data_IF_547665916809
#
_entry.id   IF_547665916809
#
_cell.length_a   1.000
_cell.length_b   1.000
_cell.length_c   1.000
_cell.angle_alpha   90.00
_cell.angle_beta   90.00
_cell.angle_gamma   90.00
#
_symmetry.space_group_name_H-M   'P 1'
#
loop_
_entity.id
_entity.type
_entity.pdbx_description
1 polymer ?
#
# COMPACT_ATOMS: atom_id res chain seq x y z
N UNK A 1 2.71 -24.97 28.97
CA UNK A 1 3.38 -25.31 27.75
C UNK A 1 3.59 -23.91 27.78
N UNK A 2 4.77 -22.49 27.52
CA UNK A 2 5.25 -21.78 27.16
C UNK A 2 3.91 -20.37 26.93
N UNK A 3 3.19 -19.40 27.92
CA UNK A 3 2.70 -18.18 28.11
C UNK A 3 4.30 -17.81 27.56
N UNK A 4 4.54 -17.19 26.34
CA UNK A 4 5.50 -16.26 25.91
C UNK A 4 5.05 -14.73 26.30
N UNK A 5 5.53 -14.50 27.33
CA UNK A 5 5.07 -12.89 28.27
C UNK A 5 6.31 -12.19 27.58
N UNK A 6 6.04 -11.59 26.32
CA UNK A 6 6.37 -10.68 26.13
C UNK A 6 6.34 -9.12 26.21
N UNK A 7 7.64 -8.83 26.99
CA UNK A 7 8.22 -7.72 27.14
C UNK A 7 8.26 -7.33 25.47
N UNK A 8 6.82 -6.89 25.18
CA UNK A 8 7.05 -6.44 23.61
C UNK A 8 8.04 -5.35 22.71
N UNK A 9 8.52 -4.56 23.83
CA UNK A 9 9.47 -3.67 23.23
C UNK A 9 11.07 -4.05 23.43
N UNK A 10 11.38 -4.96 24.95
CA UNK A 10 12.21 -5.28 24.57
C UNK A 10 12.58 -6.14 24.26
N UNK A 11 11.75 -7.37 23.74
CA UNK A 11 11.76 -8.61 22.60
C UNK A 11 12.16 -8.03 21.04
N UNK A 12 11.67 -7.16 20.86
CA UNK A 12 11.40 -6.42 19.41
C UNK A 12 12.87 -5.79 19.77
N UNK A 13 13.77 -4.67 20.56
CA UNK A 13 14.85 -4.48 20.57
C UNK A 13 15.89 -5.83 20.70
N UNK A 14 15.61 -6.50 21.44
CA UNK A 14 16.66 -7.51 21.83
C UNK A 14 16.65 -8.32 19.80
N UNK A 15 15.27 -8.36 18.81
CA UNK A 15 15.83 -8.94 17.85
C UNK A 15 16.49 -8.31 16.80
N UNK A 16 15.87 -6.86 16.65
CA UNK A 16 16.57 -5.63 15.55
C UNK A 16 18.13 -5.84 15.72
N UNK A 17 18.65 -5.70 16.80
CA UNK A 17 19.85 -5.22 17.36
C UNK A 17 21.04 -6.75 16.59
N UNK A 18 20.33 -7.62 16.64
CA UNK A 18 20.89 -8.97 15.57
C UNK A 18 21.20 -8.74 14.09
N UNK A 19 20.57 -7.64 13.77
CA UNK A 19 20.16 -7.36 12.41
C UNK A 19 20.70 -5.89 11.86
N UNK A 20 21.02 -5.76 10.54
CA UNK A 20 21.69 -5.01 10.05
C UNK A 20 20.39 -3.96 9.07
N UNK A 21 19.68 -5.20 8.68
CA UNK A 21 18.25 -4.87 7.98
C UNK A 21 17.13 -5.48 8.54
N UNK A 22 16.15 -4.84 8.90
CA UNK A 22 14.80 -5.93 9.22
C UNK A 22 13.94 -5.53 8.07
N UNK A 23 13.51 -6.66 7.68
CA UNK A 23 12.52 -6.72 6.87
C UNK A 23 11.05 -7.27 7.53
N UNK A 24 10.24 -6.40 7.92
CA UNK A 24 8.52 -6.16 8.39
C UNK A 24 7.72 -6.63 6.75
N UNK A 25 7.79 -8.06 6.95
CA UNK A 25 6.65 -8.86 6.05
C UNK A 25 5.41 -8.96 6.93
N UNK A 26 5.41 -8.58 8.58
CA UNK A 26 4.43 -8.95 8.96
C UNK A 26 3.32 -8.06 8.99
N UNK A 27 1.75 -8.36 9.44
CA UNK A 27 0.93 -7.38 9.52
C UNK A 27 -0.52 -7.60 10.43
N UNK A 28 -1.12 -6.70 10.80
CA UNK A 28 -1.37 -5.17 10.36
C UNK A 28 -0.16 -4.20 10.57
N UNK A 29 0.14 -3.15 9.87
CA UNK A 29 1.00 -2.29 9.97
C UNK A 29 0.76 -1.84 11.15
N UNK A 30 -0.52 -1.01 11.47
CA UNK A 30 -1.22 -0.49 12.74
C UNK A 30 -0.56 -0.80 13.97
N UNK A 31 -1.00 -2.00 13.71
CA UNK A 31 -0.28 -2.59 15.14
C UNK A 31 1.20 -2.47 15.61
N UNK A 32 1.71 -2.83 14.96
CA UNK A 32 3.65 -3.27 15.10
C UNK A 32 4.42 -2.51 14.56
N UNK A 33 4.49 -2.23 13.59
CA UNK A 33 5.44 -1.50 12.34
C UNK A 33 5.96 -0.24 13.00
N UNK A 34 5.73 0.85 13.67
CA UNK A 34 6.00 1.59 14.38
C UNK A 34 6.97 1.75 15.24
N UNK A 35 5.92 0.70 16.28
CA UNK A 35 7.02 -0.40 17.46
C UNK A 35 8.51 -0.72 16.89
N UNK A 36 8.36 -1.59 15.79
CA UNK A 36 9.77 -2.41 15.12
C UNK A 36 10.66 -1.07 14.34
N UNK A 37 9.72 -0.25 13.35
CA UNK A 37 11.14 1.06 13.10
C UNK A 37 11.39 2.20 14.26
N UNK A 38 10.54 2.51 15.17
CA UNK A 38 11.22 2.91 16.40
C UNK A 38 12.26 2.18 16.51
N UNK A 39 12.53 0.81 16.89
CA UNK A 39 13.74 -0.06 17.80
C UNK A 39 14.76 0.08 16.57
N UNK A 40 14.00 -0.14 15.75
CA UNK A 40 15.35 0.20 14.12
C UNK A 40 16.08 0.90 14.61
N UNK A 41 15.66 2.42 14.79
CA UNK A 41 15.90 3.73 14.70
C UNK A 41 16.78 3.45 16.21
N UNK A 42 16.34 3.14 17.20
CA UNK A 42 17.13 2.65 18.73
C UNK A 42 18.40 2.04 18.64
N UNK A 43 18.41 1.12 17.33
CA UNK A 43 19.48 0.21 17.75
C UNK A 43 20.46 0.49 15.97
N UNK A 44 20.47 1.45 15.48
CA UNK A 44 20.84 1.72 13.89
C UNK A 44 21.05 0.41 13.28
N UNK A 45 19.65 -0.10 13.12
CA UNK A 45 19.31 -1.23 12.15
C UNK A 45 18.16 -0.56 10.94
N UNK A 46 18.58 -0.65 9.64
CA UNK A 46 17.79 0.07 8.70
C UNK A 46 16.27 -1.39 8.86
N UNK A 47 14.96 -0.26 8.26
CA UNK A 47 13.55 -0.93 8.12
C UNK A 47 13.50 -0.76 6.81
N UNK A 48 12.49 -2.15 6.26
CA UNK A 48 12.14 -2.21 5.36
C UNK A 48 10.79 -2.99 5.56
N UNK A 49 9.73 -2.70 4.67
CA UNK A 49 8.19 -2.73 5.03
C UNK A 49 7.58 -3.36 3.81
N UNK A 50 6.46 -4.05 3.80
CA UNK A 50 5.33 -4.34 2.63
C UNK A 50 4.53 -3.83 2.67
N UNK A 51 4.43 -2.64 3.21
CA UNK A 51 2.84 -1.94 3.45
C UNK A 51 1.99 -1.60 2.25
N UNK A 52 0.85 -2.83 1.92
CA UNK A 52 0.05 -2.34 0.43
C UNK A 52 -1.40 -2.59 0.62
N UNK A 53 -1.74 -2.08 1.73
CA UNK A 53 -3.51 -1.53 2.14
C UNK A 53 -3.63 -0.61 2.53
N UNK A 54 -4.94 0.43 2.44
CA UNK A 54 -5.01 1.59 2.62
C UNK A 54 -5.07 2.11 4.06
N UNK A 55 -5.78 1.25 4.95
CA UNK A 55 -5.74 1.24 6.14
C UNK A 55 -3.92 1.48 7.04
N UNK A 56 -3.21 0.86 6.38
CA UNK A 56 -1.76 1.02 6.83
C UNK A 56 -1.00 1.88 6.13
N UNK A 57 -1.62 2.16 5.07
CA UNK A 57 -0.86 3.33 4.52
C UNK A 57 -0.70 4.97 5.28
N UNK A 58 -1.72 5.15 5.59
CA UNK A 58 -2.23 6.40 6.73
C UNK A 58 -1.06 6.22 7.69
N UNK A 59 -1.14 5.24 8.30
CA UNK A 59 -0.27 4.72 8.94
C UNK A 59 1.21 5.19 8.86
N UNK A 60 1.91 4.21 7.76
CA UNK A 60 3.08 4.86 7.64
C UNK A 60 3.23 6.30 6.84
N UNK A 61 2.24 7.47 6.76
CA UNK A 61 2.76 8.52 6.68
C UNK A 61 2.52 8.83 8.48
N UNK A 62 2.32 8.51 9.11
CA UNK A 62 2.04 9.32 10.54
C UNK A 62 3.13 8.70 11.23
N UNK A 63 3.39 7.49 10.82
CA UNK A 63 4.84 7.02 11.51
C UNK A 63 5.66 7.20 10.90
N UNK A 64 5.83 8.06 9.33
CA UNK A 64 7.39 8.23 8.78
C UNK A 64 7.52 9.85 8.79
N UNK A 65 6.31 10.96 9.40
CA UNK A 65 6.24 12.23 10.16
C UNK A 65 6.63 12.20 11.40
N UNK A 66 6.49 11.22 12.32
CA UNK A 66 7.13 10.95 13.58
C UNK A 66 8.49 11.00 13.87
N UNK A 67 8.99 9.32 13.33
CA UNK A 67 10.42 8.79 12.59
C UNK A 67 11.47 9.47 12.20
N UNK A 68 10.72 10.45 11.02
CA UNK A 68 11.63 11.34 10.09
C UNK A 68 13.19 11.93 10.53
N UNK A 69 12.78 12.74 11.41
CA UNK A 69 13.83 13.30 12.01
C UNK A 69 14.91 12.72 13.20
N UNK A 70 14.08 11.82 13.92
CA UNK A 70 15.03 10.40 14.75
C UNK A 70 16.01 9.66 13.71
N UNK A 71 15.33 9.09 12.71
CA UNK A 71 15.75 8.67 11.92
C UNK A 71 17.05 8.83 10.79
N UNK A 72 16.80 10.44 10.53
CA UNK A 72 17.70 11.22 9.88
C UNK A 72 18.85 11.39 11.06
N UNK A 73 19.05 11.53 12.65
CA UNK A 73 20.00 11.99 13.26
C UNK A 73 20.76 10.39 13.52
N UNK A 74 20.07 9.28 13.40
CA UNK A 74 20.64 8.04 13.87
C UNK A 74 21.53 7.48 12.41
N UNK A 75 20.88 8.02 10.94
CA UNK A 75 22.01 7.39 9.87
C UNK A 75 20.89 6.23 9.47
N UNK A 76 19.80 6.07 10.27
CA UNK A 76 19.33 4.55 9.72
C UNK A 76 18.09 5.51 9.01
N UNK A 77 18.21 4.26 7.59
CA UNK A 77 17.00 4.20 6.55
C UNK A 77 15.77 3.42 7.15
N UNK A 78 14.59 4.47 6.66
CA UNK A 78 13.49 3.78 6.72
C UNK A 78 12.80 3.58 5.06
N UNK A 79 12.27 2.50 4.70
CA UNK A 79 11.84 2.39 3.14
C UNK A 79 10.36 1.56 4.06
N UNK A 80 9.82 2.43 3.05
CA UNK A 80 8.01 2.18 3.28
C UNK A 80 7.65 1.28 2.07
N UNK A 81 6.52 0.79 1.64
CA UNK A 81 5.53 -0.17 0.72
C UNK A 81 6.95 -0.63 -0.02
N UNK A 82 7.47 -1.47 0.41
CA UNK A 82 8.79 -2.17 -0.61
C UNK A 82 7.85 -3.80 -0.37
N UNK A 83 6.66 -4.18 -1.21
CA UNK A 83 5.70 -4.57 -1.43
C UNK A 83 5.60 -4.91 -2.61
N UNK A 84 4.77 -5.83 -3.00
CA UNK A 84 4.44 -6.43 -4.27
C UNK A 84 3.33 -5.06 -4.92
N UNK A 85 2.90 -4.26 -3.99
CA UNK A 85 1.81 -3.32 -4.28
C UNK A 85 2.67 -1.59 -3.86
N UNK A 86 3.82 -1.70 -4.01
CA UNK A 86 4.66 -0.36 -4.18
C UNK A 86 5.87 -0.06 -5.03
N UNK A 87 6.54 -0.16 -4.70
CA UNK A 87 7.97 -0.32 -5.11
C UNK A 87 8.26 -0.54 -6.41
N UNK A 88 7.64 -1.92 -6.71
CA UNK A 88 7.37 -2.23 -8.33
C UNK A 88 7.52 -1.53 -8.96
N UNK A 89 5.97 -0.86 -9.05
CA UNK A 89 4.74 -0.08 -9.82
C UNK A 89 5.73 1.50 -9.76
N UNK A 90 6.18 1.76 -8.57
CA UNK A 90 7.51 3.21 -8.31
C UNK A 90 8.75 3.19 -9.45
N UNK A 91 9.68 1.87 -9.59
CA UNK A 91 10.85 2.02 -10.22
C UNK A 91 10.05 1.61 -12.00
N UNK A 92 8.61 1.02 -11.97
CA UNK A 92 8.28 0.50 -13.33
C UNK A 92 8.22 1.70 -14.04
N UNK A 93 7.50 2.84 -12.88
CA UNK A 93 7.03 4.04 -13.75
C UNK A 93 8.09 5.20 -13.59
N UNK A 94 9.10 5.20 -12.99
CA UNK A 94 10.15 5.98 -13.78
C UNK A 94 11.04 5.36 -14.55
N UNK A 95 11.09 4.08 -14.98
CA UNK A 95 11.49 3.71 -15.60
C UNK A 95 10.96 3.85 -17.47
N UNK A 96 10.05 3.99 -17.06
CA UNK A 96 8.63 3.86 -18.71
C UNK A 96 9.15 5.36 -18.37
N UNK A 97 9.12 6.16 -18.07
CA UNK A 97 8.87 7.74 -17.67
C UNK A 97 11.05 8.35 -18.52
N UNK A 98 11.83 7.73 -17.86
CA UNK A 98 13.06 8.06 -18.62
C UNK A 98 13.45 7.49 -20.08
N UNK A 99 12.91 6.29 -20.04
CA UNK A 99 12.76 5.97 -21.25
C UNK A 99 12.11 6.57 -22.72
N UNK A 100 10.75 6.98 -22.13
CA UNK A 100 10.16 7.68 -23.26
C UNK A 100 10.90 9.55 -23.26
N UNK A 101 11.42 10.05 -22.33
CA UNK A 101 12.14 11.47 -22.50
C UNK A 101 13.60 10.78 -23.55
N UNK A 102 13.71 10.23 -23.01
CA UNK A 102 15.12 9.60 -23.99
C UNK A 102 15.05 9.47 -25.27
N UNK A 103 14.48 8.71 -25.38
CA UNK A 103 14.37 8.23 -26.90
C UNK A 103 13.01 8.42 -27.87
N UNK A 104 12.04 9.53 -26.95
CA UNK A 104 10.70 10.54 -27.82
C UNK A 104 11.06 11.30 -27.56
N UNK A 105 12.06 12.18 -26.70
CA UNK A 105 12.14 13.50 -26.44
C UNK A 105 10.37 14.13 -26.09
N UNK A 106 9.44 13.65 -25.34
CA UNK A 106 8.36 13.51 -25.24
C UNK A 106 8.28 13.12 -23.48
N UNK A 107 7.26 14.41 -22.50
CA UNK A 107 7.15 14.27 -21.32
C UNK A 107 5.55 13.01 -21.44
N UNK A 108 5.71 12.12 -20.09
CA UNK A 108 4.90 11.17 -19.95
C UNK A 108 3.64 12.08 -19.61
N UNK A 109 2.77 11.80 -19.80
CA UNK A 109 1.50 12.34 -19.66
C UNK A 109 0.53 11.27 -18.44
N UNK A 110 0.76 10.40 -18.90
CA UNK A 110 -0.13 9.10 -18.15
C UNK A 110 0.43 7.69 -18.31
N UNK A 111 0.58 6.81 -16.88
CA UNK A 111 0.98 5.29 -17.09
C UNK A 111 -0.04 4.47 -16.90
N UNK A 112 -0.42 3.34 -17.48
CA UNK A 112 -1.30 2.74 -16.98
C UNK A 112 -0.80 1.37 -16.46
N UNK A 113 -1.10 0.74 -15.42
CA UNK A 113 -0.46 -0.60 -15.07
C UNK A 113 -1.65 -1.36 -15.11
N UNK A 114 -1.87 -2.40 -15.16
CA UNK A 114 -2.59 -3.77 -15.03
C UNK A 114 -2.32 -4.77 -14.64
N UNK A 115 -3.64 -5.02 -13.61
CA UNK A 115 -3.00 -6.11 -12.22
C UNK A 115 -4.41 -7.64 -12.89
N UNK A 116 -3.56 -8.62 -13.12
CA UNK A 116 -4.89 -9.88 -13.01
C UNK A 116 -4.65 -10.67 -11.92
N UNK A 117 -5.69 -10.64 -11.21
CA UNK A 117 -5.01 -11.98 -10.23
C UNK A 117 -6.21 -13.06 -10.27
N UNK A 118 -5.24 -14.52 -10.17
CA UNK A 118 -5.88 -15.46 -9.94
C UNK A 118 -6.29 -15.87 -8.30
N UNK A 119 -7.11 -16.41 -7.81
CA UNK A 119 -7.64 -16.80 -7.01
C UNK A 119 -7.86 -15.97 -6.06
N UNK A 120 -8.06 -16.37 -4.49
CA UNK A 120 -8.40 -15.49 -3.40
C UNK A 120 -7.81 -14.52 -3.24
N UNK A 121 -7.09 -13.54 -2.78
CA UNK A 121 -6.25 -13.06 -1.86
C UNK A 121 -6.53 -12.27 -0.49
N UNK A 122 -7.95 -12.68 0.12
CA UNK A 122 -8.42 -12.40 1.44
C UNK A 122 -7.93 -13.44 2.67
N UNK A 123 -6.78 -12.79 2.91
CA UNK A 123 -6.20 -13.12 4.32
C UNK A 123 -6.73 -12.98 5.58
N UNK A 124 -7.23 -12.76 6.63
CA UNK A 124 -7.48 -12.19 8.18
C UNK A 124 -6.43 -10.95 8.09
N UNK A 125 -5.41 -11.10 7.81
CA UNK A 125 -4.55 -9.69 7.96
C UNK A 125 -4.62 -8.54 7.17
N UNK A 126 -5.26 -9.25 5.77
CA UNK A 126 -5.87 -8.41 4.62
C UNK A 126 -7.04 -7.68 4.85
N UNK A 127 -7.96 -8.31 5.72
CA UNK A 127 -8.84 -7.72 6.14
C UNK A 127 -8.95 -6.81 7.12
N UNK A 128 -7.97 -7.13 8.15
CA UNK A 128 -7.76 -6.22 9.40
C UNK A 128 -7.03 -4.98 8.78
N UNK A 129 -6.17 -5.32 8.00
CA UNK A 129 -5.80 -3.91 7.37
C UNK A 129 -6.71 -3.17 6.85
N UNK A 130 -7.27 -3.43 5.85
CA UNK A 130 -8.58 -2.65 4.97
C UNK A 130 -9.86 -2.23 6.20
N UNK A 131 -9.68 -2.77 7.36
CA UNK A 131 -10.13 -2.45 8.28
C UNK A 131 -9.48 -0.45 8.80
N UNK A 132 -8.51 -0.53 8.54
CA UNK A 132 -7.77 0.23 9.25
C UNK A 132 -8.07 0.65 11.29
N UNK A 133 -7.56 1.84 11.37
CA UNK A 133 -8.05 2.83 12.62
C UNK A 133 -9.45 3.18 12.59
N UNK A 134 -9.77 3.14 13.59
CA UNK A 134 -11.28 4.31 13.58
C UNK A 134 -10.90 5.69 13.08
N UNK A 135 -12.06 5.96 12.18
CA UNK A 135 -11.91 7.27 11.53
C UNK A 135 -11.10 7.49 10.41
N UNK A 136 -10.40 6.28 10.06
CA UNK A 136 -9.39 5.94 8.58
C UNK A 136 -10.34 6.70 7.23
N UNK A 137 -11.49 6.05 6.64
CA UNK A 137 -12.18 6.79 5.96
C UNK A 137 -12.14 8.28 5.89
N UNK A 138 -12.81 8.68 6.88
CA UNK A 138 -13.14 10.07 7.43
C UNK A 138 -11.32 10.48 6.97
N UNK A 139 -10.47 10.79 7.64
CA UNK A 139 -9.01 11.02 7.62
C UNK A 139 -9.02 10.49 5.99
N UNK A 140 -8.56 9.93 5.33
CA UNK A 140 -8.53 9.64 3.82
C UNK A 140 -9.13 10.64 2.70
N UNK A 141 -11.34 10.79 3.52
CA UNK A 141 -11.51 11.61 2.52
C UNK A 141 -11.01 13.15 2.58
N UNK A 142 -10.42 13.44 4.06
CA UNK A 142 -10.31 14.86 4.68
C UNK A 142 -8.75 15.17 3.66
N UNK A 143 -8.13 14.47 3.33
CA UNK A 143 -6.35 14.21 3.33
C UNK A 143 -6.42 13.90 1.60
N UNK A 144 -7.20 13.52 0.84
CA UNK A 144 -7.20 13.31 -0.72
C UNK A 144 -6.51 12.08 -0.89
N UNK A 145 -6.22 11.28 -2.48
CA UNK A 145 -5.56 10.21 -2.51
C UNK A 145 -4.31 11.13 -2.84
N UNK A 146 -3.73 11.68 -2.65
CA UNK A 146 -2.19 12.77 -2.85
C UNK A 146 -1.89 12.52 -1.71
N UNK A 147 -2.39 12.31 -0.34
CA UNK A 147 -1.97 13.17 1.08
C UNK A 147 -0.25 12.41 1.62
N UNK A 148 0.57 11.90 0.47
CA UNK A 148 1.37 11.20 0.93
C UNK A 148 2.75 11.48 -0.57
N UNK A 149 1.81 11.81 -1.41
CA UNK A 149 2.80 12.24 -2.92
C UNK A 149 2.61 13.97 -3.00
N UNK A 150 3.30 13.92 -4.23
CA UNK A 150 3.10 15.24 -5.05
C UNK A 150 1.70 15.40 -6.02
N UNK A 151 1.08 16.72 -5.62
CA UNK A 151 -0.05 17.11 -6.16
C UNK A 151 0.46 17.51 -7.64
N UNK A 152 -0.72 17.36 -8.48
CA UNK A 152 0.43 17.75 -10.16
C UNK A 152 0.21 19.22 -10.18
N UNK A 153 1.02 20.06 -10.28
CA UNK A 153 0.90 21.54 -10.59
C UNK A 153 0.23 21.97 -11.19
N UNK A 154 -1.01 21.43 -12.12
CA UNK A 154 -2.12 22.08 -12.80
C UNK A 154 -3.49 21.73 -11.42
N UNK A 155 -2.80 21.32 -10.72
CA UNK A 155 -4.11 21.03 -8.96
C UNK A 155 -4.74 19.56 -9.68
N UNK A 156 -5.82 19.24 -8.70
CA UNK A 156 -6.87 18.10 -8.77
C UNK A 156 -8.02 18.90 -9.88
N UNK A 157 -7.76 17.17 -10.94
CA UNK A 157 -9.23 17.51 -12.07
C UNK A 157 -10.26 16.70 -11.35
N UNK A 158 -11.54 16.53 -12.05
CA UNK A 158 -12.77 15.51 -11.74
C UNK A 158 -11.59 13.74 -11.86
N UNK A 159 -10.87 13.54 -13.06
CA UNK A 159 -10.54 12.52 -13.18
C UNK A 159 -9.33 11.70 -12.21
N UNK A 160 -9.14 12.67 -11.09
CA UNK A 160 -8.21 12.19 -10.07
C UNK A 160 -8.91 12.03 -9.21
N UNK A 161 -10.20 12.16 -9.14
CA UNK A 161 -11.44 11.54 -7.94
C UNK A 161 -12.03 9.66 -8.19
N UNK A 162 -10.57 9.14 -7.53
CA UNK A 162 -10.67 7.87 -7.49
C UNK A 162 -12.01 6.78 -7.38
N UNK A 163 -12.30 7.46 -5.95
CA UNK A 163 -13.24 6.93 -5.48
C UNK A 163 -15.18 6.71 -6.57
N UNK A 164 -14.83 7.95 -7.74
CA UNK A 164 -15.67 7.85 -8.47
C UNK A 164 -15.41 6.90 -9.40
N UNK A 165 -14.37 6.39 -9.83
CA UNK A 165 -14.14 5.01 -10.54
C UNK A 165 -15.15 4.33 -10.59
N UNK A 166 -15.64 3.99 -12.00
CA UNK A 166 -16.47 2.74 -12.34
C UNK A 166 -15.69 1.74 -13.00
N UNK A 167 -16.46 0.02 -13.32
CA UNK A 167 -15.79 -0.59 -14.25
C UNK A 167 -16.56 0.09 -15.07
N UNK A 168 -14.58 -0.11 -16.15
CA UNK A 168 -15.18 -0.09 -17.56
C UNK A 168 -14.80 -1.02 -18.57
N UNK A 169 -15.13 -1.43 -19.85
CA UNK A 169 -14.49 -1.95 -20.87
C UNK A 169 -12.98 -1.37 -21.00
N UNK A 170 -11.82 -1.70 -20.67
CA UNK A 170 -10.78 -1.31 -21.37
C UNK A 170 -10.21 -2.11 -22.79
N UNK A 171 -10.06 -0.93 -23.47
CA UNK A 171 -9.64 -1.43 -24.60
C UNK A 171 -8.13 -1.98 -25.42
N UNK A 172 -7.28 -2.12 -24.44
CA UNK A 172 -6.12 -2.14 -24.65
C UNK A 172 -5.83 -3.57 -24.27
N UNK A 173 -6.85 -3.86 -22.82
CA UNK A 173 -6.72 -5.25 -22.20
C UNK A 173 -7.84 -6.07 -22.79
N UNK A 174 -8.58 -5.67 -23.82
CA UNK A 174 -10.10 -5.84 -24.21
C UNK A 174 -10.82 -6.86 -22.93
N UNK A 175 -10.58 -6.64 -21.50
CA UNK A 175 -11.16 -7.00 -20.61
C UNK A 175 -11.89 -5.62 -19.26
N UNK A 176 -12.43 -6.36 -18.65
CA UNK A 176 -13.51 -5.29 -17.61
C UNK A 176 -12.27 -4.74 -16.44
N UNK A 177 -11.74 -3.53 -16.18
CA UNK A 177 -11.20 -2.66 -15.70
C UNK A 177 -11.66 -1.82 -14.48
N UNK A 178 -11.27 -2.31 -13.31
CA UNK A 178 -11.65 -1.64 -12.28
C UNK A 178 -10.69 -0.74 -11.88
N UNK A 179 -10.16 0.33 -11.14
CA UNK A 179 -9.55 1.05 -10.62
C UNK A 179 -8.89 0.11 -9.17
N UNK A 180 -7.39 -0.23 -8.85
CA UNK A 180 -6.75 -0.67 -7.69
C UNK A 180 -6.90 0.32 -7.29
N UNK A 181 -7.06 0.11 -5.47
CA UNK A 181 -7.16 0.90 -4.46
C UNK A 181 -5.38 1.59 -4.49
N UNK A 182 -4.86 2.12 -2.67
CA UNK A 182 -4.29 3.42 -3.09
C UNK A 182 -2.65 3.66 -2.77
N UNK A 183 -2.48 2.13 -2.06
CA UNK A 183 -1.17 2.24 -1.76
C UNK A 183 -0.13 2.36 -2.50
N UNK A 184 -0.61 1.72 -4.03
CA UNK A 184 0.09 1.65 -5.24
C UNK A 184 0.55 2.79 -5.87
N UNK A 185 -0.29 3.41 -6.10
CA UNK A 185 -0.17 4.68 -6.85
C UNK A 185 0.26 6.11 -5.67
N UNK A 186 0.09 5.91 -4.55
CA UNK A 186 1.07 6.97 -3.97
C UNK A 186 2.46 6.29 -4.20
N UNK A 187 3.46 5.50 -3.97
CA UNK A 187 4.18 5.36 -4.12
C UNK A 187 4.92 5.89 -5.13
N UNK A 188 4.27 5.84 -6.45
CA UNK A 188 4.58 6.42 -7.68
C UNK A 188 4.51 7.83 -7.47
N UNK A 189 3.66 8.38 -7.01
CA UNK A 189 3.33 9.89 -6.44
C UNK A 189 3.94 10.95 -6.15
N UNK A 190 4.83 9.89 -4.89
CA UNK A 190 5.93 10.62 -3.94
C UNK A 190 7.05 10.70 -4.92
N UNK A 191 7.55 9.37 -5.81
CA UNK A 191 8.34 9.73 -6.71
C UNK A 191 8.67 10.58 -7.38
N UNK A 192 6.97 10.89 -7.86
CA UNK A 192 6.36 12.00 -9.38
C UNK A 192 6.94 13.63 -8.59
N UNK A 193 6.07 13.50 -7.13
CA UNK A 193 6.77 14.96 -6.42
C UNK A 193 8.52 15.24 -6.42
N UNK A 194 8.87 14.27 -5.81
CA UNK A 194 10.83 14.17 -5.60
C UNK A 194 10.99 14.62 -7.25
N UNK A 195 11.36 13.61 -8.43
CA UNK A 195 11.84 13.75 -9.25
C UNK A 195 10.95 14.66 -10.22
N UNK A 196 10.14 15.37 -10.66
CA UNK A 196 9.20 16.35 -11.30
C UNK A 196 10.08 16.92 -11.82
N UNK A 197 10.99 17.55 -11.10
CA UNK A 197 12.29 18.58 -11.77
C UNK A 197 13.32 17.90 -12.23
N UNK A 198 13.87 16.68 -11.98
CA UNK A 198 15.05 16.33 -12.65
C UNK A 198 14.57 15.32 -13.41
N UNK A 199 14.04 14.83 -13.41
CA UNK A 199 13.42 13.19 -14.42
C UNK A 199 12.51 13.72 -15.62
N UNK A 200 11.36 15.00 -15.51
CA UNK A 200 10.98 15.28 -16.27
C UNK A 200 9.75 14.60 -16.49
N UNK A 201 9.14 13.98 -15.73
CA UNK A 201 7.79 13.85 -15.38
C UNK A 201 6.71 15.18 -16.06
N UNK A 202 6.04 14.38 -16.76
CA UNK A 202 5.15 15.65 -17.28
C UNK A 202 4.15 16.22 -16.55
N UNK A 203 4.04 17.71 -16.48
CA UNK A 203 3.17 18.64 -15.66
C UNK A 203 2.06 18.06 -14.97
N UNK A 204 1.10 17.18 -15.65
CA UNK A 204 -0.43 16.63 -15.86
C UNK A 204 0.20 14.92 -15.55
N UNK A 205 1.35 14.84 -14.98
CA UNK A 205 1.47 13.06 -14.48
C UNK A 205 0.91 12.48 -14.39
N UNK A 206 0.23 11.64 -14.67
CA UNK A 206 -0.86 10.13 -13.76
C UNK A 206 -0.36 9.26 -14.06
N UNK A 207 -0.28 8.07 -12.94
CA UNK A 207 -0.35 6.91 -12.83
C UNK A 207 -1.79 6.72 -12.22
N UNK A 208 -2.27 5.30 -12.91
CA UNK A 208 -3.72 4.48 -12.17
C UNK A 208 -3.20 2.89 -12.45
N UNK A 209 -3.63 2.01 -11.55
CA UNK A 209 -3.84 0.88 -11.28
C UNK A 209 -5.08 0.16 -11.46
N UNK A 210 -4.80 -0.34 -12.75
CA UNK A 210 -6.92 -1.44 -13.11
C UNK A 210 -5.99 -2.81 -12.45
N UNK A 211 -7.25 -3.21 -11.40
CA UNK A 211 -7.83 -4.64 -11.73
C UNK A 211 -8.55 -4.96 -12.91
N UNK A 212 -8.11 -5.86 -13.63
CA UNK A 212 -8.55 -6.92 -14.58
C UNK A 212 -10.11 -7.75 -14.54
N UNK A 213 -10.92 -8.13 -14.78
CA UNK A 213 -12.10 -8.62 -14.72
C UNK A 213 -12.57 -9.23 -16.32
N UNK A 214 -12.87 -10.46 -15.83
CA UNK A 214 -13.19 -11.19 -17.16
C UNK A 214 -15.11 -10.23 -17.74
N UNK A 215 -15.91 -10.15 -16.71
CA UNK A 215 -17.04 -9.24 -16.99
C UNK A 215 -17.13 -8.14 -16.33
N UNK A 216 -18.48 -7.42 -16.30
CA UNK A 216 -19.23 -6.14 -15.70
C UNK A 216 -18.91 -6.52 -14.56
N UNK A 217 -19.92 -7.67 -14.32
CA UNK A 217 -20.69 -8.28 -12.79
C UNK A 217 -19.70 -8.46 -11.50
N UNK A 218 -18.08 -9.18 -12.53
CA UNK A 218 -16.96 -9.72 -11.50
C UNK A 218 -16.42 -8.24 -10.62
N UNK A 219 -16.27 -7.30 -12.08
CA UNK A 219 -15.62 -6.00 -11.69
C UNK A 219 -16.46 -5.09 -10.43
N UNK A 220 -18.01 -5.23 -11.05
CA UNK A 220 -18.54 -5.11 -10.08
C UNK A 220 -19.24 -4.94 -8.69
N UNK A 221 -18.68 -6.40 -8.52
CA UNK A 221 -18.55 -6.92 -6.83
C UNK A 221 -17.59 -7.49 -6.71
N UNK A 222 -16.33 -6.46 -6.78
CA UNK A 222 -15.22 -6.56 -6.63
C UNK A 222 -14.96 -5.12 -6.06
N UNK A 223 -15.35 -3.89 -6.76
CA UNK A 223 -15.79 -2.80 -6.09
C UNK A 223 -16.97 -2.76 -4.59
N UNK A 224 -18.24 -3.28 -5.15
CA UNK A 224 -19.19 -3.60 -3.72
C UNK A 224 -18.34 -4.11 -2.57
N UNK A 225 -17.01 -5.06 -2.65
CA UNK A 225 -16.74 -5.72 -1.19
C UNK A 225 -15.67 -5.08 -1.13
N UNK A 226 -14.89 -4.37 -1.50
CA UNK A 226 -13.97 -3.70 -1.17
C UNK A 226 -14.34 -2.33 -0.43
N UNK A 227 -15.57 -1.45 -0.91
CA UNK A 227 -16.18 -0.31 -0.35
C UNK A 227 -17.84 -0.86 0.55
N UNK A 228 -17.56 -2.31 0.93
CA UNK A 228 -18.45 -2.46 2.42
C UNK A 228 -17.77 -2.04 3.33
N UNK A 229 -18.42 -1.22 4.15
CA UNK A 229 -17.71 -1.02 5.56
C UNK A 229 -18.91 -1.68 6.62
N UNK A 230 -19.67 -2.69 5.92
CA UNK A 230 -20.15 -3.31 7.48
C UNK A 230 -19.10 -4.68 7.53
N UNK A 231 -18.76 -5.08 6.25
CA UNK A 231 -17.92 -6.42 6.32
C UNK A 231 -16.43 -6.19 7.31
N UNK A 232 -16.67 -4.48 6.88
CA UNK A 232 -15.01 -4.25 7.90
C UNK A 232 -15.48 -3.89 9.00
N UNK A 233 -16.50 -3.55 9.75
CA UNK A 233 -16.98 -3.12 11.18
C UNK A 233 -17.46 -4.52 11.70
N UNK A 234 -17.60 -5.20 10.86
CA UNK A 234 -18.23 -7.00 11.82
C UNK A 234 -17.00 -8.06 12.15
N UNK A 235 -15.71 -7.42 11.46
CA UNK A 235 -14.52 -8.13 11.14
C UNK A 235 -14.22 -8.62 12.71
N UNK A 236 -14.49 -7.77 13.75
CA UNK A 236 -14.09 -8.81 14.64
C UNK A 236 -15.14 -9.58 15.36
N UNK A 237 -16.66 -9.67 15.59
CA UNK A 237 -17.26 -10.06 15.19
C UNK A 237 -16.92 -11.71 14.59
N UNK A 238 -17.02 -10.96 13.47
CA UNK A 238 -17.00 -12.46 12.38
C UNK A 238 -15.38 -13.16 12.89
N UNK A 239 -14.72 -12.63 13.19
CA UNK A 239 -13.09 -13.66 13.56
C UNK A 239 -13.83 -14.26 14.93
N UNK A 240 -14.36 -13.50 16.34
CA UNK A 240 -15.28 -14.56 17.10
C UNK A 240 -16.29 -15.82 16.69
N UNK A 241 -16.67 -15.60 15.75
CA UNK A 241 -17.95 -16.36 14.91
C UNK A 241 -17.25 -17.56 14.29
N UNK A 242 -15.84 -16.91 14.13
CA UNK A 242 -15.14 -18.39 12.88
C UNK A 242 -15.28 -18.06 11.84
N UNK A 243 -16.47 -17.07 11.34
CA UNK A 243 -16.49 -16.80 9.70
C UNK A 243 -15.41 -16.65 9.45
N UNK A 244 -14.95 -15.70 9.60
CA UNK A 244 -13.53 -15.58 8.48
C UNK A 244 -12.44 -15.83 9.40
N UNK A 245 -11.45 -16.11 8.81
CA UNK A 245 -10.05 -16.42 9.60
C UNK A 245 -9.04 -15.59 10.03
N UNK A 246 -8.69 -15.60 11.51
CA UNK A 246 -7.68 -14.73 12.36
C UNK A 246 -6.93 -13.84 11.68
N UNK A 247 -6.34 -12.87 11.77
CA UNK A 247 -4.69 -11.90 11.42
C UNK A 247 -3.89 -13.47 12.08
N UNK A 248 -2.92 -13.80 11.43
CA UNK A 248 -1.87 -15.05 11.51
C UNK A 248 -2.39 -16.75 11.32
N UNK A 249 -3.55 -17.09 11.14
CA UNK A 249 -3.71 -18.12 10.46
C UNK A 249 -3.46 -18.89 9.56
N UNK A 250 -3.28 -18.06 8.66
CA UNK A 250 -2.86 -18.29 7.36
C UNK A 250 -3.13 -19.19 6.22
N UNK A 251 -3.20 -20.04 5.18
CA UNK A 251 -4.04 -20.53 4.48
C UNK A 251 -4.00 -22.16 4.96
N UNK A 252 -4.69 -22.82 4.75
CA UNK A 252 -5.45 -24.20 5.69
C UNK A 252 -4.18 -24.78 4.91
N UNK A 253 -3.82 -25.43 5.88
CA UNK A 253 -2.80 -26.79 4.96
C UNK A 253 -2.66 -27.75 3.92
N UNK A 254 -3.57 -27.33 3.35
CA UNK A 254 -4.12 -28.27 1.90
C UNK A 254 -3.52 -27.06 0.75
N UNK A 255 -4.07 -25.96 1.15
CA UNK A 255 -3.45 -24.97 0.31
C UNK A 255 -1.90 -24.31 -0.36
N UNK A 256 -1.09 -25.14 1.42
CA UNK A 256 0.25 -25.25 1.89
C UNK A 256 0.58 -25.85 0.37
N UNK A 257 0.10 -26.98 0.20
CA UNK A 257 1.01 -28.20 -0.09
C UNK A 257 0.60 -28.16 -1.93
N UNK A 258 -0.23 -26.95 -2.02
CA UNK A 258 -0.62 -27.42 -3.93
C UNK A 258 0.42 -25.76 -4.38
#
# INVERSE_FOLDING_TARGET
RGKMQLEWDEDIDAIVRTARVVIDVTGPKHAIGTAVAAACIRSGTHYIDNTSFPGDTLYSKTAHDELHEKAKASGVSLVWFCGLGGVLFDIGALLLVRYIREKYKKPTRRIDAYEISHGTHVSGTVLLSAKGEDGFEKKLKQTGYFFLGGEPDSGLKDEDDEAKAKPVMDRYAGMWANLSEIPEQICVRCSYGLFKKSEHFGPDFRFKIWMLFPDEAAASMNSLRMSNAFLRRGYGKHVELKKIPAPGDGPCERLRKE
#
